data_IF_855218707590
#
_entry.id   IF_855218707590
#
_cell.length_a   1.000
_cell.length_b   1.000
_cell.length_c   1.000
_cell.angle_alpha   90.00
_cell.angle_beta   90.00
_cell.angle_gamma   90.00
#
_symmetry.space_group_name_H-M   'P 1'
#
loop_
_entity.id
_entity.type
_entity.pdbx_description
1 polymer ?
#
# COMPACT_ATOMS: atom_id res chain seq x y z
N UNK A 1 8.14 1.82 11.02
CA UNK A 1 6.87 2.39 11.05
C UNK A 1 5.83 1.60 10.31
N UNK A 2 4.65 1.58 10.90
CA UNK A 2 3.43 1.16 9.97
C UNK A 2 2.42 2.27 9.68
N UNK A 3 2.25 2.56 8.67
CA UNK A 3 0.89 3.43 8.79
C UNK A 3 -0.07 2.92 7.54
N UNK A 4 -1.25 2.83 8.86
CA UNK A 4 -2.61 2.06 7.78
C UNK A 4 -3.98 2.38 8.33
N UNK A 5 -5.05 2.18 7.05
CA UNK A 5 -6.04 2.82 7.48
C UNK A 5 -6.98 2.39 8.58
N UNK A 6 -8.62 3.01 8.35
CA UNK A 6 -9.22 2.11 9.22
C UNK A 6 -9.95 0.48 8.96
N UNK A 7 -9.54 -0.40 7.60
CA UNK A 7 -9.97 -1.31 7.54
C UNK A 7 -10.71 -2.10 9.04
N UNK A 8 -11.58 -3.12 8.94
CA UNK A 8 -12.33 -4.04 9.80
C UNK A 8 -11.14 -4.93 10.28
N UNK A 9 -10.49 -5.21 9.21
CA UNK A 9 -9.63 -6.84 9.52
C UNK A 9 -7.87 -6.36 10.21
N UNK A 10 -7.60 -5.21 9.88
CA UNK A 10 -6.58 -4.04 10.50
C UNK A 10 -7.02 -3.94 12.32
N UNK A 11 -8.43 -4.12 12.64
CA UNK A 11 -9.00 -3.43 13.89
C UNK A 11 -9.11 -5.19 14.56
N UNK A 12 -8.80 -5.61 14.30
CA UNK A 12 -8.96 -7.37 14.88
C UNK A 12 -8.20 -7.73 15.43
N UNK A 13 -9.21 -8.31 16.78
CA UNK A 13 -7.96 -8.83 18.17
C UNK A 13 -6.41 -9.46 17.63
N UNK A 14 -6.86 -10.88 16.56
CA UNK A 14 -5.54 -11.38 15.88
C UNK A 14 -4.70 -10.24 15.42
N UNK A 15 -4.72 -8.81 14.86
CA UNK A 15 -3.73 -8.03 14.10
C UNK A 15 -3.03 -7.22 15.63
N UNK A 16 -3.82 -6.57 16.43
CA UNK A 16 -3.71 -6.47 17.56
C UNK A 16 -2.47 -7.07 18.64
N UNK A 17 -3.17 -8.36 18.74
CA UNK A 17 -1.47 -9.37 19.40
C UNK A 17 -0.44 -9.22 18.16
N UNK A 18 -0.72 -9.34 17.29
CA UNK A 18 0.72 -9.14 15.85
C UNK A 18 1.05 -7.74 16.50
N UNK A 19 0.89 -6.83 16.45
CA UNK A 19 1.70 -5.63 16.48
C UNK A 19 2.30 -5.65 18.07
N UNK A 20 1.20 -6.18 19.25
CA UNK A 20 2.03 -6.08 20.89
C UNK A 20 3.11 -7.13 20.97
N UNK A 21 3.19 -8.24 20.17
CA UNK A 21 4.41 -9.15 20.20
C UNK A 21 5.40 -8.45 19.24
N UNK A 22 5.45 -7.12 18.96
CA UNK A 22 6.42 -6.16 17.88
C UNK A 22 7.00 -4.84 18.74
N UNK A 23 7.64 -4.69 19.66
CA UNK A 23 8.03 -3.48 20.23
C UNK A 23 8.68 -2.54 19.71
N UNK A 24 9.70 -3.27 18.60
CA UNK A 24 10.19 -2.08 17.93
C UNK A 24 9.04 -1.13 16.77
N UNK A 25 7.75 -1.64 16.88
CA UNK A 25 6.61 -1.52 15.43
C UNK A 25 5.85 -0.42 15.78
N UNK A 26 6.05 0.69 15.55
CA UNK A 26 5.67 2.56 15.78
C UNK A 26 4.58 1.89 14.79
N UNK A 27 3.03 1.61 14.93
CA UNK A 27 1.85 1.88 14.02
C UNK A 27 1.01 3.21 14.49
N UNK A 28 0.61 4.02 12.74
CA UNK A 28 0.25 4.95 12.97
C UNK A 28 -1.10 4.95 11.84
N UNK A 29 -2.39 5.16 12.49
CA UNK A 29 -3.60 5.14 11.95
C UNK A 29 -4.30 6.33 11.53
N UNK A 30 -4.68 6.07 10.12
CA UNK A 30 -5.14 7.35 9.42
C UNK A 30 -6.38 7.63 9.93
N UNK A 31 -6.67 9.05 9.88
CA UNK A 31 -8.55 9.29 9.91
C UNK A 31 -9.01 8.78 9.24
N UNK A 32 -10.34 8.54 9.27
CA UNK A 32 -11.44 8.06 8.81
C UNK A 32 -11.48 8.71 7.03
N UNK A 33 -11.71 7.96 6.21
CA UNK A 33 -12.10 8.63 4.66
C UNK A 33 -10.64 9.33 4.14
N UNK A 34 -9.75 9.46 4.40
CA UNK A 34 -8.63 9.75 4.33
C UNK A 34 -7.60 9.50 3.30
N UNK A 35 -8.23 8.79 2.20
CA UNK A 35 -7.01 7.64 1.00
C UNK A 35 -5.76 8.75 0.52
N UNK A 36 -5.82 10.31 0.86
CA UNK A 36 -4.90 10.55 0.42
C UNK A 36 -3.36 10.28 0.96
N UNK A 37 -3.52 10.18 2.13
CA UNK A 37 -2.84 10.31 3.38
C UNK A 37 -2.06 8.56 3.32
N UNK A 38 -3.04 8.20 2.39
CA UNK A 38 -2.59 6.41 2.29
C UNK A 38 -1.55 6.57 1.21
N UNK A 39 -0.09 6.27 1.21
CA UNK A 39 0.97 5.83 0.42
C UNK A 39 0.38 4.73 -0.87
N UNK A 40 -0.33 3.72 0.14
CA UNK A 40 -0.63 2.21 -1.25
C UNK A 40 -1.16 2.86 -2.02
N UNK A 41 -2.62 3.31 -1.70
CA UNK A 41 -3.46 4.66 -2.68
C UNK A 41 -2.42 4.69 -3.64
N UNK A 42 -1.39 5.84 -3.54
CA UNK A 42 -0.56 6.13 -4.56
C UNK A 42 -0.27 5.13 -5.33
N UNK A 43 0.40 3.93 -4.74
CA UNK A 43 0.99 2.81 -5.02
C UNK A 43 -0.21 2.03 -6.56
N UNK A 44 -1.30 1.91 -6.12
CA UNK A 44 -2.44 1.40 -6.51
C UNK A 44 -2.49 2.24 -8.24
N UNK A 45 -3.18 3.21 -7.74
CA UNK A 45 -3.55 4.48 -8.62
C UNK A 45 -2.40 4.32 -9.60
N UNK A 46 -0.84 4.40 -9.70
CA UNK A 46 -0.30 4.15 -10.52
C UNK A 46 -0.09 3.04 -11.66
N UNK A 47 0.03 2.03 -10.43
CA UNK A 47 0.45 0.48 -11.20
C UNK A 47 -1.42 0.71 -12.05
N UNK A 48 -2.29 1.14 -11.52
CA UNK A 48 -3.78 0.44 -13.04
C UNK A 48 -3.68 1.18 -13.97
N UNK A 49 -2.96 2.95 -13.20
CA UNK A 49 -2.97 3.71 -15.02
C UNK A 49 -2.30 2.69 -16.01
N UNK A 50 -1.16 2.17 -15.58
CA UNK A 50 -0.24 1.13 -16.44
C UNK A 50 -0.50 0.05 -17.10
N UNK A 51 -2.38 -0.70 -16.70
CA UNK A 51 -3.07 -1.37 -16.53
C UNK A 51 -4.30 -0.61 -17.49
N UNK A 52 -4.41 0.54 -17.69
CA UNK A 52 -6.01 0.50 -17.93
C UNK A 52 -6.41 0.14 -18.98
N UNK A 53 -6.03 -0.35 -20.07
CA UNK A 53 -5.73 -0.77 -21.39
C UNK A 53 -5.71 -2.08 -21.82
N UNK A 54 -5.25 -2.84 -20.54
CA UNK A 54 -4.72 -4.44 -20.22
C UNK A 54 -5.86 -4.97 -20.61
N UNK A 55 -6.26 -5.64 -21.45
CA UNK A 55 -7.44 -6.85 -21.42
C UNK A 55 -6.56 -8.21 -21.25
N UNK A 56 -6.73 -8.14 -19.97
CA UNK A 56 -6.16 -10.44 -18.95
C UNK A 56 -7.44 -10.81 -19.17
N UNK A 57 -7.42 -12.16 -19.95
CA UNK A 57 -7.96 -13.15 -20.26
C UNK A 57 -8.51 -13.95 -19.37
N UNK A 58 -7.77 -14.32 -18.13
CA UNK A 58 -7.91 -14.58 -16.84
C UNK A 58 -7.36 -14.43 -15.54
N UNK A 59 -7.66 -15.08 -14.37
CA UNK A 59 -6.87 -14.24 -12.76
C UNK A 59 -5.82 -14.51 -13.20
N UNK A 60 -5.22 -15.79 -13.71
CA UNK A 60 -3.90 -16.18 -13.48
C UNK A 60 -2.94 -15.47 -14.36
N UNK A 61 -3.54 -14.80 -15.62
CA UNK A 61 -2.84 -13.55 -16.45
C UNK A 61 -2.88 -12.30 -15.87
N UNK A 62 -4.36 -12.03 -15.13
CA UNK A 62 -4.17 -10.39 -14.01
C UNK A 62 -3.07 -10.81 -13.30
N UNK A 63 -3.08 -11.65 -12.49
CA UNK A 63 -2.42 -11.79 -11.21
C UNK A 63 -0.93 -11.86 -11.28
N UNK A 64 -0.33 -12.59 -12.61
CA UNK A 64 1.50 -12.39 -13.48
C UNK A 64 1.21 -11.19 -13.34
N UNK A 65 0.62 -10.54 -14.24
CA UNK A 65 0.86 -9.38 -14.56
C UNK A 65 0.67 -7.70 -13.24
N UNK A 66 0.10 -8.08 -12.75
CA UNK A 66 -0.24 -7.42 -11.46
C UNK A 66 1.27 -7.56 -10.20
N UNK A 67 1.60 -8.75 -10.44
CA UNK A 67 3.17 -9.06 -9.79
C UNK A 67 4.17 -8.46 -10.46
N UNK A 68 4.35 -8.23 -11.70
CA UNK A 68 5.33 -8.18 -12.71
C UNK A 68 5.33 -6.36 -12.22
N UNK A 69 4.15 -5.97 -12.49
CA UNK A 69 4.60 -4.44 -12.13
C UNK A 69 4.67 -4.20 -10.67
N UNK A 70 5.01 -4.74 -9.92
CA UNK A 70 4.68 -4.52 -8.91
C UNK A 70 6.10 -4.52 -8.23
N UNK A 71 6.65 -5.57 -8.98
CA UNK A 71 7.86 -6.11 -8.74
C UNK A 71 9.36 -5.07 -9.43
N UNK A 72 8.53 -4.64 -10.75
CA UNK A 72 9.24 -3.83 -11.20
C UNK A 72 9.34 -2.06 -10.21
N UNK A 73 8.28 -1.89 -10.27
CA UNK A 73 8.02 -0.56 -9.10
C UNK A 73 9.12 -0.48 -7.72
N UNK A 74 8.85 -1.89 -6.96
CA UNK A 74 9.91 -2.28 -6.33
C UNK A 74 11.65 -1.87 -6.64
N UNK A 75 11.89 -2.10 -7.37
CA UNK A 75 13.09 -1.71 -7.85
C UNK A 75 13.46 -0.45 -8.10
N UNK A 76 12.68 0.65 -8.44
CA UNK A 76 12.48 1.92 -8.38
C UNK A 76 12.13 2.52 -7.05
N UNK A 77 13.56 2.57 -6.35
CA UNK A 77 13.72 3.31 -5.02
C UNK A 77 12.81 5.11 -4.70
N UNK A 78 13.42 5.55 -5.89
CA UNK A 78 12.72 6.94 -6.04
C UNK A 78 11.35 7.26 -6.05
N UNK A 79 10.42 6.08 -6.85
CA UNK A 79 9.10 6.23 -6.95
C UNK A 79 8.63 5.52 -5.79
N UNK A 80 8.87 4.74 -5.07
CA UNK A 80 8.77 4.76 -3.32
C UNK A 80 8.35 6.13 -2.74
N UNK A 81 9.74 6.85 -2.84
CA UNK A 81 9.77 7.81 -2.24
C UNK A 81 8.83 9.10 -2.59
N UNK A 82 8.80 9.16 -3.90
CA UNK A 82 7.81 9.95 -4.24
C UNK A 82 6.34 9.53 -4.26
N UNK A 83 5.79 8.16 -4.08
CA UNK A 83 4.49 8.03 -3.38
C UNK A 83 4.33 8.67 -2.00
N UNK A 84 5.14 8.28 -1.18
CA UNK A 84 5.10 8.32 0.02
C UNK A 84 5.04 10.10 0.33
N UNK A 85 5.89 11.20 -0.62
CA UNK A 85 6.02 12.13 -0.50
C UNK A 85 4.88 12.96 -0.34
N UNK A 86 3.86 12.24 -1.98
CA UNK A 86 2.84 12.60 -2.69
C UNK A 86 1.81 12.78 -1.54
N UNK A 87 1.90 11.94 0.10
CA UNK A 87 0.63 11.78 1.00
C UNK A 87 1.18 12.93 2.09
N UNK A 88 2.18 14.10 1.78
CA UNK A 88 2.45 14.91 3.00
C UNK A 88 3.23 14.20 4.32
N UNK A 89 2.82 13.14 4.97
CA UNK A 89 3.36 12.58 5.38
C UNK A 89 4.97 13.02 5.66
N UNK A 90 4.98 13.42 6.99
CA UNK A 90 6.71 13.61 6.57
C UNK A 90 6.96 12.31 8.16
N UNK A 91 7.72 11.57 7.53
CA UNK A 91 8.35 10.17 8.25
C UNK A 91 8.76 10.61 9.73
N UNK A 92 8.50 10.23 10.93
CA UNK A 92 8.92 10.77 12.21
C UNK A 92 10.62 10.63 12.20
#
# INVERSE_FOLDING_TARGET
MLVRDGLPAHRSARMRALIAARPWLRVYRLPGYAPELNPTENMWSSMKRGMANLAASTIDDLTRITRNRLTSMRYRPILADGLLAATGLVPP
#
